data_IF_258269662647
#
_entry.id   IF_258269662647
#
_cell.length_a   1.000
_cell.length_b   1.000
_cell.length_c   1.000
_cell.angle_alpha   90.00
_cell.angle_beta   90.00
_cell.angle_gamma   90.00
#
_symmetry.space_group_name_H-M   'P 1'
#
loop_
_entity.id
_entity.type
_entity.pdbx_description
1 polymer ?
#
# COMPACT_ATOMS: atom_id res chain seq x y z
N UNK A 1 18.58 -7.73 -14.92
CA UNK A 1 19.60 -7.32 -13.50
C UNK A 1 20.53 -8.43 -12.71
N UNK A 2 21.79 -8.19 -12.52
CA UNK A 2 22.82 -8.92 -11.77
C UNK A 2 22.30 -8.76 -10.13
N UNK A 3 22.91 -9.44 -9.57
CA UNK A 3 22.77 -9.23 -7.68
C UNK A 3 23.19 -8.49 -7.48
N UNK A 4 24.54 -8.12 -8.19
CA UNK A 4 24.48 -6.48 -7.43
C UNK A 4 24.05 -5.17 -8.09
N UNK A 5 23.71 -5.14 -9.17
CA UNK A 5 22.58 -4.49 -9.42
C UNK A 5 21.15 -4.02 -8.92
N UNK A 6 20.90 -5.60 -8.70
CA UNK A 6 19.39 -5.43 -7.66
C UNK A 6 19.74 -5.02 -6.33
N UNK A 7 21.19 -5.31 -5.55
CA UNK A 7 20.92 -4.53 -4.23
C UNK A 7 21.22 -3.67 -4.76
N UNK A 8 21.98 -2.97 -5.85
CA UNK A 8 22.46 -1.40 -5.13
C UNK A 8 20.99 -0.88 -6.08
N UNK A 9 19.78 -1.10 -6.62
CA UNK A 9 18.68 -0.27 -6.66
C UNK A 9 17.87 -0.72 -5.69
N UNK A 10 17.70 -1.36 -4.76
CA UNK A 10 17.03 -1.66 -3.67
C UNK A 10 17.52 -1.11 -2.40
N UNK A 11 18.97 -0.46 -2.70
CA UNK A 11 19.46 0.46 -1.12
C UNK A 11 19.23 1.76 -1.69
N UNK A 12 19.80 2.03 -2.85
CA UNK A 12 19.32 3.23 -3.36
C UNK A 12 17.66 3.38 -3.46
N UNK A 13 17.05 3.06 -3.70
CA UNK A 13 15.54 2.63 -3.05
C UNK A 13 15.00 3.15 -1.83
N UNK A 14 15.86 2.55 -0.80
CA UNK A 14 15.78 2.92 0.34
C UNK A 14 16.13 3.75 0.93
N UNK A 15 17.41 4.17 0.14
CA UNK A 15 18.05 5.86 0.29
C UNK A 15 17.28 6.73 0.01
N UNK A 16 16.89 6.58 -1.05
CA UNK A 16 15.78 7.91 -1.84
C UNK A 16 14.88 7.84 -0.97
N UNK A 17 13.69 6.89 -0.91
CA UNK A 17 12.64 7.21 0.43
C UNK A 17 12.95 7.62 1.32
N UNK A 18 14.09 7.46 2.39
CA UNK A 18 14.33 8.25 3.59
C UNK A 18 15.06 9.92 2.87
N UNK A 19 15.82 9.85 1.99
CA UNK A 19 15.34 11.62 1.54
C UNK A 19 14.34 12.15 1.37
N UNK A 20 13.09 11.47 0.75
CA UNK A 20 11.83 12.20 0.71
C UNK A 20 11.38 11.84 2.09
N UNK A 21 11.12 11.59 3.03
CA UNK A 21 10.43 11.18 3.99
C UNK A 21 11.42 12.99 4.65
N UNK A 22 12.72 13.08 4.92
CA UNK A 22 13.53 13.83 5.58
C UNK A 22 12.87 15.40 4.85
N UNK A 23 12.89 15.26 3.22
CA UNK A 23 12.48 16.17 2.49
C UNK A 23 11.29 16.75 3.31
N UNK A 24 10.15 15.77 3.23
CA UNK A 24 8.84 16.06 4.29
C UNK A 24 9.19 16.73 5.45
N UNK A 25 9.85 16.10 5.79
CA UNK A 25 10.19 16.71 7.37
C UNK A 25 10.17 18.08 7.25
N UNK A 26 10.87 19.21 6.66
CA UNK A 26 11.43 20.32 6.15
C UNK A 26 10.11 21.36 5.48
N UNK A 27 8.93 20.60 5.16
CA UNK A 27 8.28 21.21 4.36
C UNK A 27 7.35 21.74 5.43
N UNK A 28 6.23 22.51 5.23
CA UNK A 28 5.62 23.00 6.29
C UNK A 28 4.09 21.94 6.16
N UNK A 29 3.96 21.79 7.77
CA UNK A 29 3.07 20.51 8.13
C UNK A 29 1.93 21.25 8.38
N UNK A 30 0.87 20.90 7.94
CA UNK A 30 -0.68 21.97 8.50
C UNK A 30 -1.30 21.39 9.83
N UNK A 31 -1.41 22.52 10.33
CA UNK A 31 -1.46 22.81 11.94
C UNK A 31 -1.80 21.72 12.99
N UNK A 32 -2.95 21.15 11.83
CA UNK A 32 -3.33 20.19 12.99
C UNK A 32 -3.01 18.38 12.69
N UNK A 33 -2.09 18.41 11.65
CA UNK A 33 -1.11 17.34 11.65
C UNK A 33 0.21 17.18 12.35
N UNK A 34 0.49 18.74 12.95
CA UNK A 34 2.13 18.61 13.62
C UNK A 34 1.84 17.80 15.12
N UNK A 35 0.69 18.19 15.64
CA UNK A 35 1.00 16.48 16.68
C UNK A 35 0.96 15.53 16.07
N UNK A 36 0.94 15.21 15.13
CA UNK A 36 0.88 13.53 14.71
C UNK A 36 2.28 13.29 13.13
N UNK A 37 3.05 14.65 13.61
CA UNK A 37 4.17 15.02 12.63
C UNK A 37 4.48 13.61 11.97
N UNK A 38 4.93 12.64 12.80
CA UNK A 38 5.79 11.44 11.98
C UNK A 38 4.65 10.59 10.62
N UNK A 39 3.54 10.85 11.62
CA UNK A 39 2.45 9.99 10.83
C UNK A 39 2.13 10.64 9.58
N UNK A 40 2.24 11.72 9.48
CA UNK A 40 1.83 12.78 8.38
C UNK A 40 3.47 12.64 7.24
N UNK A 41 4.71 12.43 7.77
CA UNK A 41 5.49 12.24 6.59
C UNK A 41 5.73 10.98 6.24
N UNK A 42 5.36 9.61 7.17
CA UNK A 42 4.95 8.65 6.81
C UNK A 42 4.01 8.62 5.60
N UNK A 43 2.79 8.64 6.14
CA UNK A 43 2.30 8.98 5.18
C UNK A 43 2.16 9.58 3.71
N UNK A 44 2.63 10.85 4.15
CA UNK A 44 3.23 10.94 2.39
C UNK A 44 4.22 10.52 1.57
N UNK A 45 5.22 9.77 2.81
CA UNK A 45 6.12 8.76 1.79
C UNK A 45 5.72 7.74 0.85
N UNK A 46 4.65 7.11 1.55
CA UNK A 46 3.91 5.98 1.23
C UNK A 46 2.64 6.34 0.03
N UNK A 47 2.50 7.73 0.03
CA UNK A 47 1.47 8.06 -0.68
C UNK A 47 2.66 8.00 -2.29
N UNK A 48 3.63 8.71 -2.35
CA UNK A 48 4.54 8.90 -3.55
C UNK A 48 4.76 7.48 -3.94
N UNK A 49 5.38 6.38 -2.73
CA UNK A 49 5.07 5.28 -3.57
C UNK A 49 4.82 4.74 -3.93
N UNK A 50 3.03 4.71 -3.33
CA UNK A 50 2.04 4.05 -4.26
C UNK A 50 1.42 4.73 -5.49
N UNK A 51 1.71 6.04 -5.59
CA UNK A 51 1.39 6.52 -7.06
C UNK A 51 2.11 6.16 -7.69
N UNK A 52 3.66 6.05 -7.72
CA UNK A 52 4.91 5.72 -8.41
C UNK A 52 4.38 4.20 -9.42
N UNK A 53 4.62 3.33 -7.76
CA UNK A 53 4.45 1.40 -8.09
C UNK A 53 3.27 1.11 -8.67
N UNK A 54 2.19 1.93 -8.42
CA UNK A 54 0.60 1.78 -8.71
C UNK A 54 0.64 2.02 -10.49
N UNK A 55 0.92 2.57 -10.39
CA UNK A 55 1.58 3.48 -12.41
C UNK A 55 2.17 2.57 -13.06
N UNK A 56 3.81 2.42 -12.74
CA UNK A 56 4.30 1.52 -12.96
C UNK A 56 4.16 -0.24 -13.21
N UNK A 57 3.61 -0.52 -12.38
CA UNK A 57 2.73 -2.15 -12.09
C UNK A 57 1.41 -2.17 -13.40
N UNK A 58 1.02 -0.92 -13.42
CA UNK A 58 -0.07 -1.36 -15.00
C UNK A 58 0.89 -0.80 -16.06
N UNK A 59 2.16 -0.11 -16.19
CA UNK A 59 3.17 0.17 -17.33
C UNK A 59 3.74 -1.55 -17.99
N UNK A 60 4.15 -2.48 -16.72
CA UNK A 60 4.48 -4.02 -16.42
C UNK A 60 3.74 -4.47 -17.23
N UNK A 61 2.40 -4.52 -16.73
CA UNK A 61 1.80 -5.50 -18.27
C UNK A 61 1.21 -4.78 -19.18
N UNK A 62 0.85 -3.29 -19.66
CA UNK A 62 1.27 -2.66 -20.87
C UNK A 62 2.07 -3.00 -21.84
N UNK A 63 3.00 -3.22 -21.30
CA UNK A 63 4.47 -3.34 -22.28
C UNK A 63 4.76 -4.88 -22.70
N UNK A 64 4.28 -5.58 -21.38
CA UNK A 64 4.83 -7.05 -21.30
C UNK A 64 3.44 -7.97 -20.85
N UNK A 65 2.45 -7.88 -21.86
CA UNK A 65 1.57 -8.31 -21.89
C UNK A 65 1.65 -9.98 -21.47
N UNK A 66 2.71 -10.77 -22.03
CA UNK A 66 2.62 -12.14 -22.11
C UNK A 66 3.21 -12.43 -20.26
N UNK A 67 3.03 -11.61 -20.06
CA UNK A 67 3.78 -11.70 -18.29
C UNK A 67 2.33 -12.03 -17.22
N UNK A 68 0.79 -11.73 -17.99
CA UNK A 68 -0.13 -12.63 -17.48
C UNK A 68 -0.13 -13.74 -17.50
N UNK A 69 0.41 -14.00 -18.75
CA UNK A 69 0.22 -15.86 -18.84
C UNK A 69 0.97 -16.60 -18.40
N UNK A 70 2.40 -16.39 -17.93
CA UNK A 70 3.12 -16.62 -16.77
C UNK A 70 4.24 -15.92 -16.12
N UNK A 71 3.20 -16.41 -15.27
CA UNK A 71 3.71 -15.20 -13.90
C UNK A 71 4.77 -15.79 -12.87
N UNK A 72 5.41 -17.12 -13.18
CA UNK A 72 6.47 -17.93 -12.56
C UNK A 72 7.47 -17.27 -13.26
N UNK A 73 7.67 -17.83 -14.23
CA UNK A 73 9.07 -17.26 -15.30
C UNK A 73 9.12 -15.97 -16.09
N UNK A 74 8.32 -15.57 -16.52
CA UNK A 74 8.55 -14.57 -17.18
C UNK A 74 9.09 -13.15 -16.46
N UNK A 75 9.85 -12.47 -16.95
CA UNK A 75 10.65 -11.85 -16.10
C UNK A 75 10.83 -10.25 -17.47
N UNK A 76 11.05 -9.08 -16.95
CA UNK A 76 11.37 -7.89 -17.81
C UNK A 76 12.41 -7.30 -17.12
N UNK A 77 13.16 -6.53 -17.41
CA UNK A 77 14.02 -5.58 -16.48
C UNK A 77 13.09 -4.14 -15.85
N UNK A 78 11.85 -3.93 -16.58
CA UNK A 78 10.86 -3.49 -16.18
C UNK A 78 10.26 -3.19 -14.68
N UNK A 79 9.85 -5.09 -14.78
CA UNK A 79 9.06 -5.90 -13.60
C UNK A 79 10.27 -6.06 -12.77
N UNK A 80 11.57 -6.37 -12.80
CA UNK A 80 12.45 -6.53 -11.71
C UNK A 80 12.96 -5.13 -11.04
N UNK A 81 13.03 -4.27 -12.17
CA UNK A 81 13.18 -2.48 -11.19
C UNK A 81 12.13 -2.03 -10.44
N UNK A 82 11.12 -2.53 -10.67
CA UNK A 82 9.74 -1.96 -10.09
C UNK A 82 9.64 -3.11 -8.74
N UNK A 83 9.75 -4.06 -8.71
CA UNK A 83 9.98 -5.05 -7.08
C UNK A 83 10.87 -4.56 -6.41
N UNK A 84 12.05 -4.81 -7.09
CA UNK A 84 13.06 -3.96 -6.22
C UNK A 84 13.18 -2.72 -5.81
N UNK A 85 12.84 -1.87 -6.40
CA UNK A 85 12.15 -0.27 -6.11
C UNK A 85 11.21 -0.56 -4.68
N UNK A 86 10.30 -1.48 -4.80
CA UNK A 86 9.25 -1.57 -3.65
C UNK A 86 9.80 -2.04 -2.67
N UNK A 87 10.87 -2.93 -2.84
CA UNK A 87 11.22 -3.58 -1.84
C UNK A 87 12.40 -2.92 -1.36
N UNK A 88 12.92 -2.05 -1.45
CA UNK A 88 13.30 -0.75 -1.11
C UNK A 88 12.36 0.46 -0.27
N UNK A 89 11.93 0.67 -0.77
CA UNK A 89 10.55 1.09 -0.29
C UNK A 89 10.35 0.45 1.31
N UNK A 90 9.48 -1.14 1.33
CA UNK A 90 9.48 -1.74 1.91
C UNK A 90 10.41 -1.98 3.09
N UNK A 91 11.75 -1.96 3.17
CA UNK A 91 12.41 -1.99 3.82
C UNK A 91 12.76 -0.29 5.01
N UNK A 92 12.95 0.51 4.00
CA UNK A 92 12.47 2.19 4.46
C UNK A 92 11.17 2.06 5.33
N UNK A 93 10.45 1.86 5.28
CA UNK A 93 9.29 2.11 5.88
C UNK A 93 9.35 1.30 7.05
N UNK A 94 9.46 0.06 6.84
CA UNK A 94 9.69 -0.77 8.04
C UNK A 94 10.86 -0.82 8.95
N UNK A 95 11.74 -0.15 8.83
CA UNK A 95 13.02 0.86 9.70
C UNK A 95 12.10 1.79 10.16
N UNK A 96 11.64 3.17 9.32
CA UNK A 96 10.97 3.90 9.76
C UNK A 96 10.10 3.73 11.05
N UNK A 97 9.12 2.50 10.89
CA UNK A 97 8.09 2.12 11.80
C UNK A 97 8.79 1.83 13.13
N UNK A 98 9.58 0.78 13.25
CA UNK A 98 10.34 0.18 13.88
C UNK A 98 10.98 0.87 14.88
N UNK A 99 11.63 2.26 14.47
CA UNK A 99 12.30 3.11 15.20
C UNK A 99 11.24 4.34 15.99
N UNK A 100 10.46 4.65 15.28
CA UNK A 100 9.33 5.66 15.56
C UNK A 100 8.07 5.39 15.67
N UNK A 101 7.73 4.05 16.33
CA UNK A 101 6.45 3.46 16.77
C UNK A 101 6.75 2.47 17.95
N UNK A 102 5.59 2.53 19.13
CA UNK A 102 5.29 1.25 19.89
C UNK A 102 5.11 -0.06 19.03
N UNK A 103 5.59 -1.05 19.24
CA UNK A 103 5.56 -2.33 18.61
C UNK A 103 3.66 -2.73 19.02
N UNK A 104 3.65 -2.08 20.09
CA UNK A 104 2.02 -2.57 20.20
C UNK A 104 0.39 -1.79 19.14
N UNK A 105 1.28 -0.92 18.68
CA UNK A 105 0.61 0.13 17.25
C UNK A 105 0.69 -0.45 15.97
N UNK A 106 2.05 -1.14 15.82
CA UNK A 106 2.47 -1.30 14.43
C UNK A 106 2.73 -2.69 14.18
N UNK A 107 2.79 -3.67 15.01
CA UNK A 107 2.90 -4.94 14.67
C UNK A 107 2.09 -5.62 13.83
N UNK A 108 1.04 -5.08 13.65
CA UNK A 108 0.21 -5.55 12.26
C UNK A 108 1.39 -5.29 10.93
N UNK A 109 1.33 -4.25 11.10
CA UNK A 109 2.10 -3.62 9.76
C UNK A 109 3.66 -4.11 9.85
N UNK A 110 4.58 -4.03 10.59
CA UNK A 110 5.84 -4.13 10.48
C UNK A 110 6.00 -6.37 10.06
N UNK A 111 4.53 -7.23 10.58
CA UNK A 111 4.16 -8.16 10.15
C UNK A 111 4.61 -8.32 8.77
N UNK A 112 3.26 -7.30 7.92
CA UNK A 112 3.12 -7.39 6.52
C UNK A 112 4.09 -6.81 6.02
N UNK A 113 5.17 -6.08 6.65
CA UNK A 113 6.60 -5.66 5.80
C UNK A 113 7.14 -6.69 5.58
N UNK A 114 7.25 -7.34 6.58
CA UNK A 114 8.75 -8.48 6.90
C UNK A 114 8.25 -9.47 5.62
N UNK A 115 7.13 -9.93 5.51
CA UNK A 115 6.83 -10.81 4.70
C UNK A 115 6.84 -10.41 3.53
N UNK A 116 6.04 -9.29 3.00
CA UNK A 116 6.71 -8.59 1.61
C UNK A 116 7.75 -8.20 1.09
N UNK A 117 8.57 -8.11 1.51
CA UNK A 117 10.49 -8.07 1.88
C UNK A 117 10.62 -9.38 1.47
N UNK A 118 10.27 -10.47 2.09
CA UNK A 118 10.88 -11.74 1.95
C UNK A 118 10.18 -11.92 0.63
N UNK A 119 8.78 -11.74 0.32
CA UNK A 119 8.66 -12.39 -1.02
C UNK A 119 9.35 -11.71 -2.37
N UNK A 120 9.44 -10.51 -2.14
CA UNK A 120 9.84 -9.85 -2.78
C UNK A 120 11.40 -9.99 -3.32
N UNK A 121 11.98 -9.73 -2.09
CA UNK A 121 13.46 -10.46 -2.16
C UNK A 121 13.69 -11.68 -2.70
N UNK A 122 13.22 -12.73 -2.40
CA UNK A 122 12.62 -13.99 -3.18
C UNK A 122 12.71 -13.84 -4.59
N UNK A 123 11.76 -13.24 -5.29
CA UNK A 123 11.36 -12.57 -6.65
C UNK A 123 12.27 -12.47 -7.37
N UNK A 124 13.20 -10.91 -6.70
CA UNK A 124 14.15 -10.59 -7.26
C UNK A 124 15.57 -11.05 -7.33
N UNK A 125 15.74 -11.69 -6.45
CA UNK A 125 16.92 -12.95 -6.33
C UNK A 125 17.13 -14.09 -7.47
N UNK A 126 15.80 -14.66 -7.43
CA UNK A 126 15.55 -15.28 -8.30
C UNK A 126 15.22 -15.70 -9.46
N UNK A 127 14.85 -14.01 -9.68
CA UNK A 127 14.06 -14.12 -10.99
C UNK A 127 12.68 -14.59 -11.42
N UNK A 128 12.13 -15.37 -10.38
CA UNK A 128 11.01 -16.20 -10.62
C UNK A 128 9.74 -15.50 -9.95
N UNK A 129 8.17 -15.75 -10.23
CA UNK A 129 7.41 -14.73 -9.42
C UNK A 129 7.48 -13.78 -9.77
N UNK A 130 8.15 -13.05 -10.90
CA UNK A 130 8.08 -11.17 -10.67
C UNK A 130 6.73 -10.96 -11.14
N UNK A 131 6.13 -11.76 -12.45
CA UNK A 131 4.73 -11.23 -12.99
C UNK A 131 3.60 -11.15 -11.52
N UNK A 132 3.49 -12.65 -10.69
CA UNK A 132 3.15 -12.42 -9.31
C UNK A 132 3.26 -11.28 -8.44
N UNK A 133 4.27 -10.90 -8.15
CA UNK A 133 4.92 -9.79 -7.28
C UNK A 133 4.18 -8.82 -7.87
N UNK A 134 4.53 -8.32 -9.16
CA UNK A 134 3.73 -7.17 -10.09
C UNK A 134 2.66 -7.16 -9.56
N UNK A 135 1.75 -8.14 -9.72
CA UNK A 135 0.10 -8.46 -9.92
C UNK A 135 -0.34 -7.90 -8.59
N UNK A 136 0.55 -8.16 -7.36
CA UNK A 136 0.24 -7.74 -5.73
C UNK A 136 0.49 -5.95 -5.68
N UNK A 137 1.13 -5.31 -6.70
CA UNK A 137 1.43 -4.46 -6.20
C UNK A 137 0.48 -3.20 -7.25
N UNK A 138 -0.75 -3.80 -8.28
CA UNK A 138 -2.19 -3.31 -8.03
C UNK A 138 -2.67 -2.70 -7.36
N UNK A 139 -2.46 -3.08 -5.91
CA UNK A 139 -3.52 -3.12 -4.80
C UNK A 139 -2.79 -1.36 -4.44
N UNK A 140 -1.42 -0.95 -4.60
CA UNK A 140 -1.03 0.23 -4.75
C UNK A 140 -2.07 1.40 -5.31
N UNK A 141 -2.59 0.87 -6.40
CA UNK A 141 -3.69 1.78 -6.69
C UNK A 141 -4.28 2.59 -5.70
N UNK A 142 -5.09 1.19 -5.18
CA UNK A 142 -5.90 1.55 -4.32
C UNK A 142 -5.12 2.62 -2.76
N UNK A 143 -4.19 2.39 -2.48
CA UNK A 143 -3.38 2.55 -1.67
C UNK A 143 -2.95 4.18 -1.78
N UNK A 144 -3.23 4.70 -3.13
CA UNK A 144 -2.95 6.35 -3.41
C UNK A 144 -4.19 6.66 -2.87
N UNK A 145 -5.33 6.52 -2.99
CA UNK A 145 -6.39 7.03 -2.26
C UNK A 145 -6.82 6.95 -0.81
N UNK A 146 -5.97 5.84 -0.34
CA UNK A 146 -5.93 5.04 1.21
C UNK A 146 -5.21 6.44 1.78
N UNK A 147 -3.99 6.67 1.61
CA UNK A 147 -2.84 7.90 1.41
C UNK A 147 -3.55 9.25 1.85
N UNK A 148 -4.08 9.62 0.31
CA UNK A 148 -4.57 10.49 0.35
C UNK A 148 -5.81 11.02 1.00
N UNK A 149 -6.51 10.06 1.43
CA UNK A 149 -7.36 10.33 2.31
C UNK A 149 -7.00 10.42 4.17
N UNK A 150 -5.82 10.14 4.83
CA UNK A 150 -5.52 10.01 5.67
C UNK A 150 -4.47 10.96 5.54
N UNK A 151 -4.35 11.48 4.62
CA UNK A 151 -3.46 13.31 4.64
C UNK A 151 -4.76 14.19 4.87
N UNK A 152 -5.62 14.08 4.16
CA UNK A 152 -6.85 15.00 4.91
C UNK A 152 -7.42 14.68 5.82
N UNK A 153 -7.79 13.38 6.27
CA UNK A 153 -7.92 13.32 7.59
C UNK A 153 -6.89 14.28 8.42
N UNK A 154 -5.52 13.86 8.42
CA UNK A 154 -4.63 14.65 9.69
C UNK A 154 -4.34 16.20 9.53
N UNK A 155 -5.22 16.59 8.34
CA UNK A 155 -5.04 18.12 8.02
C UNK A 155 -6.71 18.97 8.52
N UNK A 156 -7.36 17.74 8.65
CA UNK A 156 -9.00 18.15 9.47
C UNK A 156 -9.71 18.28 8.42
N UNK A 157 -9.63 17.60 7.33
CA UNK A 157 -10.68 18.18 6.07
C UNK A 157 -11.97 17.31 6.09
N UNK A 158 -12.09 16.44 7.72
CA UNK A 158 -13.21 15.74 7.83
C UNK A 158 -14.24 16.39 8.60
N UNK A 159 -13.34 17.39 9.48
CA UNK A 159 -14.47 18.09 10.15
C UNK A 159 -13.97 19.83 10.56
N UNK A 160 -13.86 20.30 9.08
CA UNK A 160 -14.12 21.62 9.06
C UNK A 160 -15.21 22.75 9.57
N UNK A 161 -14.19 23.00 10.78
CA UNK A 161 -15.43 24.39 11.48
C UNK A 161 -16.33 24.98 10.26
N UNK A 162 -17.48 24.73 10.73
CA UNK A 162 -18.52 26.08 10.09
C UNK A 162 -18.30 27.07 10.29
N UNK A 163 -19.16 27.57 9.96
CA UNK A 163 -19.83 29.25 10.04
C UNK A 163 -20.20 29.11 11.95
N UNK A 164 -20.49 29.98 12.41
CA UNK A 164 -21.25 29.68 13.81
C UNK A 164 -22.71 29.71 13.88
N UNK A 165 -23.31 29.45 12.67
CA UNK A 165 -24.80 28.73 12.40
C UNK A 165 -24.94 27.24 12.06
N UNK A 166 -23.91 26.59 11.53
CA UNK A 166 -23.68 25.31 11.01
C UNK A 166 -22.47 24.29 11.72
N UNK A 167 -22.86 23.35 11.69
CA UNK A 167 -22.03 22.27 12.11
C UNK A 167 -21.09 21.63 11.36
N UNK A 168 -20.01 21.66 11.70
CA UNK A 168 -18.72 21.01 11.14
C UNK A 168 -18.70 19.84 10.09
N UNK A 169 -18.82 20.33 8.98
CA UNK A 169 -18.94 19.41 7.54
C UNK A 169 -17.87 19.01 6.68
N UNK A 170 -17.46 17.69 6.48
CA UNK A 170 -16.35 17.39 5.62
C UNK A 170 -16.53 18.21 4.39
N UNK A 171 -14.90 18.20 4.03
CA UNK A 171 -14.75 18.80 2.80
C UNK A 171 -14.99 18.08 1.55
N UNK A 172 -15.81 18.71 0.48
CA UNK A 172 -15.93 17.81 -0.85
C UNK A 172 -15.02 17.22 -1.21
N UNK A 173 -14.03 17.77 -1.13
CA UNK A 173 -12.22 16.58 -1.62
C UNK A 173 -12.40 15.47 -0.47
N UNK A 174 -12.32 15.59 0.67
CA UNK A 174 -12.68 14.46 1.53
C UNK A 174 -13.43 13.40 1.29
N UNK A 175 -14.93 14.22 0.68
CA UNK A 175 -16.25 12.89 0.59
C UNK A 175 -15.97 12.11 -0.59
N UNK A 176 -14.85 13.05 -1.87
CA UNK A 176 -15.15 12.30 -3.27
C UNK A 176 -13.43 11.25 -2.80
N UNK A 177 -12.57 11.45 -2.30
CA UNK A 177 -11.24 10.61 -2.32
C UNK A 177 -11.96 9.89 -1.10
N UNK A 178 -12.81 9.52 -0.74
CA UNK A 178 -13.26 8.10 0.86
C UNK A 178 -13.58 7.74 -0.43
N UNK A 179 -14.75 8.27 -1.12
CA UNK A 179 -15.41 7.00 -2.19
C UNK A 179 -14.49 6.34 -3.25
N UNK A 180 -13.96 7.36 -3.81
CA UNK A 180 -12.63 7.06 -4.89
C UNK A 180 -11.99 5.77 -3.83
N UNK A 181 -11.32 5.77 -3.05
CA UNK A 181 -11.08 4.82 -1.75
C UNK A 181 -11.78 3.58 -1.56
N UNK A 182 -12.93 3.75 -1.53
CA UNK A 182 -13.90 2.72 -1.22
C UNK A 182 -14.20 1.98 -2.22
N UNK A 183 -14.51 2.66 -4.19
CA UNK A 183 -14.69 1.66 -5.34
C UNK A 183 -13.34 1.22 -5.61
N UNK A 184 -12.22 1.82 -5.37
CA UNK A 184 -10.67 1.60 -5.76
C UNK A 184 -10.29 0.22 -4.62
N UNK A 185 -10.77 0.41 -3.77
CA UNK A 185 -10.52 -1.17 -2.60
C UNK A 185 -11.19 -1.87 -3.32
N UNK A 186 -12.78 -2.06 -3.39
CA UNK A 186 -13.21 -3.40 -4.55
C UNK A 186 -12.45 -3.89 -5.43
N UNK A 187 -12.69 -2.92 -6.72
CA UNK A 187 -11.71 -3.65 -7.38
C UNK A 187 -9.90 -3.86 -7.76
N UNK A 188 -9.17 -3.29 -6.76
CA UNK A 188 -7.41 -3.19 -6.64
C UNK A 188 -7.24 -4.28 -5.59
N UNK A 189 -8.01 -4.37 -4.59
CA UNK A 189 -7.99 -5.02 -3.32
C UNK A 189 -8.55 -6.20 -3.12
N UNK A 190 -9.58 -6.07 -3.53
CA UNK A 190 -10.93 -7.48 -3.07
C UNK A 190 -10.69 -8.43 -4.37
N UNK A 191 -10.46 -7.85 -5.64
CA UNK A 191 -10.29 -8.85 -6.73
C UNK A 191 -8.88 -9.21 -6.95
N UNK A 192 -7.98 -8.13 -6.82
CA UNK A 192 -6.65 -8.93 -7.20
C UNK A 192 -6.45 -9.84 -6.15
N UNK A 193 -6.42 -9.74 -4.95
CA UNK A 193 -6.32 -10.86 -3.66
C UNK A 193 -7.22 -12.38 -4.01
N UNK A 194 -8.82 -12.14 -4.40
CA UNK A 194 -9.26 -13.40 -4.65
C UNK A 194 -8.85 -13.91 -6.11
N UNK A 195 -8.45 -13.36 -6.51
CA UNK A 195 -8.03 -13.73 -8.12
C UNK A 195 -6.43 -14.66 -7.82
N UNK A 196 -4.96 -13.58 -7.11
CA UNK A 196 -3.81 -14.40 -6.53
C UNK A 196 -4.42 -15.72 -5.66
N UNK A 197 -5.13 -15.70 -5.09
CA UNK A 197 -5.93 -16.92 -3.73
C UNK A 197 -6.16 -18.17 -5.18
N UNK A 198 -6.83 -17.49 -6.10
CA UNK A 198 -7.26 -18.39 -7.37
C UNK A 198 -6.01 -19.19 -7.87
N UNK A 199 -5.81 -18.28 -8.42
CA UNK A 199 -3.97 -18.37 -9.11
C UNK A 199 -3.04 -19.07 -8.46
N UNK A 200 -2.79 -18.80 -7.01
CA UNK A 200 -2.02 -19.98 -6.50
C UNK A 200 -2.19 -21.07 -6.36
N UNK A 201 -3.78 -21.22 -5.65
CA UNK A 201 -4.88 -22.70 -5.85
C UNK A 201 -4.48 -23.61 -6.68
N UNK A 202 -4.90 -22.99 -8.15
CA UNK A 202 -4.90 -23.89 -9.57
C UNK A 202 -3.60 -23.99 -9.66
N UNK A 203 -2.34 -23.52 -9.26
CA UNK A 203 -0.65 -23.55 -9.91
C UNK A 203 0.03 -24.64 -8.31
N UNK A 204 -1.23 -25.27 -7.47
CA UNK A 204 -0.03 -25.86 -6.33
C UNK A 204 0.86 -26.63 -6.25
N UNK A 205 0.43 -27.53 -7.85
CA UNK A 205 1.47 -28.52 -7.98
C UNK A 205 2.49 -28.48 -9.16
N UNK A 206 2.46 -27.48 -9.69
CA UNK A 206 3.71 -26.65 -9.96
C UNK A 206 4.47 -25.97 -8.93
N UNK A 207 4.45 -25.40 -7.95
CA UNK A 207 5.19 -24.51 -7.19
C UNK A 207 6.00 -25.37 -6.23
N UNK A 208 6.89 -25.14 -5.96
CA UNK A 208 7.77 -25.51 -4.74
C UNK A 208 7.35 -25.51 -3.05
N UNK A 209 6.94 -26.55 -2.22
CA UNK A 209 6.08 -26.22 -1.36
C UNK A 209 6.65 -25.26 -0.23
N UNK A 210 7.80 -25.05 0.00
CA UNK A 210 8.27 -23.80 0.83
C UNK A 210 7.56 -22.21 0.31
N UNK A 211 7.80 -22.23 -1.25
CA UNK A 211 6.68 -20.80 -1.75
C UNK A 211 5.24 -20.85 -1.82
N UNK A 212 4.87 -22.18 -1.88
CA UNK A 212 3.56 -22.11 -1.72
C UNK A 212 3.20 -21.84 -0.22
N UNK A 213 3.46 -22.20 0.62
CA UNK A 213 3.63 -22.11 2.10
C UNK A 213 3.88 -20.40 2.43
N UNK A 214 5.06 -20.04 2.10
CA UNK A 214 5.10 -18.16 1.92
C UNK A 214 4.30 -17.66 1.49
N UNK A 215 3.46 -18.18 0.15
CA UNK A 215 2.67 -17.42 -0.91
C UNK A 215 1.21 -17.20 -0.08
N UNK A 216 1.13 -18.67 0.59
CA UNK A 216 -0.46 -18.67 1.21
C UNK A 216 -0.64 -17.87 2.74
N UNK A 217 0.75 -18.57 3.35
CA UNK A 217 0.58 -17.06 4.39
C UNK A 217 0.71 -16.00 4.66
N UNK A 218 1.27 -15.11 3.37
CA UNK A 218 1.23 -14.43 2.64
C UNK A 218 -0.38 -13.10 2.28
N UNK A 219 -0.65 -13.97 1.78
CA UNK A 219 -2.20 -14.24 1.25
C UNK A 219 -3.15 -14.12 1.85
N UNK A 220 -3.03 -14.93 2.86
CA UNK A 220 -3.73 -15.29 4.26
C UNK A 220 -3.68 -13.55 5.03
N UNK A 221 -2.44 -13.55 5.46
CA UNK A 221 -2.73 -12.36 6.62
C UNK A 221 -2.99 -10.93 5.72
N UNK A 222 -2.20 -10.58 4.62
CA UNK A 222 -3.19 -9.53 3.66
C UNK A 222 -4.49 -9.80 3.53
N UNK A 223 -5.24 -10.70 3.45
CA UNK A 223 -6.73 -10.82 3.43
C UNK A 223 -7.37 -10.68 4.71
N UNK A 224 -6.79 -10.98 5.76
CA UNK A 224 -6.94 -10.89 6.92
C UNK A 224 -7.09 -9.09 7.35
N UNK A 225 -5.80 -8.43 7.22
CA UNK A 225 -5.65 -7.09 7.44
C UNK A 225 -6.58 -6.51 6.40
N UNK A 226 -7.07 -6.69 5.38
CA UNK A 226 -7.61 -5.97 3.75
C UNK A 226 -9.23 -5.85 4.72
N UNK A 227 -9.55 -7.45 5.12
CA UNK A 227 -11.21 -7.58 5.37
C UNK A 227 -11.24 -6.49 6.83
N UNK A 228 -10.20 -6.13 8.05
CA UNK A 228 -10.15 -5.62 9.31
C UNK A 228 -10.01 -3.82 8.91
N UNK A 229 -9.17 -3.52 7.44
CA UNK A 229 -9.40 -2.09 6.92
C UNK A 229 -10.31 -2.03 6.39
N UNK A 230 -11.18 -2.35 5.38
CA UNK A 230 -12.76 -2.32 4.72
C UNK A 230 -13.81 -1.91 6.18
N UNK A 231 -13.74 -2.88 7.35
CA UNK A 231 -14.30 -2.76 8.18
C UNK A 231 -14.44 -1.29 8.85
N UNK A 232 -13.10 -1.18 8.93
CA UNK A 232 -12.72 0.24 9.41
C UNK A 232 -13.29 1.43 8.54
N UNK A 233 -13.34 1.33 7.08
CA UNK A 233 -13.32 2.26 6.18
C UNK A 233 -14.97 2.57 6.07
N UNK A 234 -15.61 1.39 6.28
CA UNK A 234 -17.05 1.41 6.01
C UNK A 234 -17.68 2.15 7.34
N UNK A 235 -17.32 1.95 8.65
CA UNK A 235 -17.27 2.08 9.70
C UNK A 235 -17.37 3.56 9.65
N UNK A 236 -16.10 4.19 9.55
CA UNK A 236 -15.70 5.67 9.72
C UNK A 236 -16.17 6.62 8.58
N UNK A 237 -16.58 5.94 7.56
CA UNK A 237 -17.48 6.57 6.21
C UNK A 237 -18.80 6.11 6.13
N UNK A 238 -19.44 5.48 6.47
CA UNK A 238 -20.98 5.31 6.25
C UNK A 238 -21.39 5.27 6.98
N UNK A 239 -21.24 4.39 8.40
CA UNK A 239 -22.18 4.07 9.89
C UNK A 239 -21.93 5.15 10.61
N UNK A 240 -21.26 6.17 11.06
CA UNK A 240 -20.89 7.22 11.27
C UNK A 240 -22.03 8.32 10.47
N UNK A 241 -22.78 8.77 9.54
CA UNK A 241 -22.69 9.45 9.12
C UNK A 241 -24.44 9.11 9.33
N UNK A 242 -25.04 7.91 8.89
CA UNK A 242 -26.04 7.56 9.57
C UNK A 242 -27.41 7.87 10.92
N UNK A 243 -25.43 7.79 11.76
CA UNK A 243 -26.05 7.84 13.11
C UNK A 243 -26.59 9.64 13.34
N UNK A 244 -25.63 10.24 12.86
CA UNK A 244 -25.79 11.57 13.00
C UNK A 244 -27.31 12.58 12.12
N UNK A 245 -27.50 11.96 10.91
CA UNK A 245 -28.77 12.28 10.41
C UNK A 245 -30.13 11.46 11.01
N UNK A 246 -30.01 10.50 11.96
CA UNK A 246 -30.75 9.98 12.72
C UNK A 246 -31.42 10.84 14.33
N UNK A 247 -30.28 11.43 14.57
CA UNK A 247 -30.25 12.46 15.52
C UNK A 247 -30.88 14.02 15.38
N UNK A 248 -31.33 13.74 14.22
CA UNK A 248 -32.17 15.30 13.41
C UNK A 248 -33.18 15.68 13.20
N UNK A 249 -33.95 14.46 13.29
CA UNK A 249 -35.11 13.84 13.29
C UNK A 249 -35.54 13.53 14.38
#
# INVERSE_FOLDING_TARGET
MDLRSTLLVIGGSACSFKLLNTIVRVLPTPVLARKKAWKWRNVSTSLAHSSLTGAWAVLCFYFHPQMVEDLISSHSVLSHSLVAVSTGYFIHDFLDMAFNQSFKQSWELLLHHSVVISCFGLAVTTRLYLGFAVVSLLVEINSVFLHARQLLLLSGQRNRPGTEVTAPRPSVTYIITSWLNLGTFLVFRVSTLGWMVRWLAGHSEHIPRYILMMGTAGLSLISVMNTVLFYRLLRADILTDTHNTSKNH
#
